data_IF_947073028260
#
_entry.id   IF_947073028260
#
_cell.length_a   1.000
_cell.length_b   1.000
_cell.length_c   1.000
_cell.angle_alpha   90.00
_cell.angle_beta   90.00
_cell.angle_gamma   90.00
#
_symmetry.space_group_name_H-M   'P 1'
#
loop_
_entity.id
_entity.type
_entity.pdbx_description
1 polymer ?
#
# COMPACT_ATOMS: atom_id res chain seq x y z
N UNK A 1 4.04 16.07 4.96
CA UNK A 1 4.51 14.93 6.42
C UNK A 1 3.15 14.43 6.01
N UNK A 2 3.33 12.87 6.27
CA UNK A 2 1.70 11.73 6.20
C UNK A 2 1.59 11.85 7.64
N UNK A 3 0.03 12.00 7.73
CA UNK A 3 -0.67 12.00 8.92
C UNK A 3 -0.23 9.99 9.14
N UNK A 4 -0.74 9.80 10.46
CA UNK A 4 -0.63 8.37 11.26
C UNK A 4 -1.62 7.83 10.70
N UNK A 5 -2.66 8.31 10.41
CA UNK A 5 -3.73 7.86 9.71
C UNK A 5 -3.11 7.23 7.98
N UNK A 6 -2.57 8.06 7.37
CA UNK A 6 -2.08 8.01 5.52
C UNK A 6 -0.78 6.52 6.45
N UNK A 7 -0.60 6.61 6.79
CA UNK A 7 0.48 5.77 7.42
C UNK A 7 0.17 4.58 7.62
N UNK A 8 -0.79 4.29 8.41
CA UNK A 8 -1.56 2.39 8.88
C UNK A 8 -2.44 2.25 7.63
N UNK A 9 -3.47 3.75 6.50
CA UNK A 9 -3.98 2.89 5.46
C UNK A 9 -2.86 2.11 4.41
N UNK A 10 -1.64 2.93 3.85
CA UNK A 10 -0.36 2.53 3.60
C UNK A 10 0.18 0.78 3.80
N UNK A 11 0.08 0.58 5.35
CA UNK A 11 0.55 -0.50 5.80
C UNK A 11 -0.78 -1.82 5.87
N UNK A 12 -1.78 -1.11 5.68
CA UNK A 12 -2.76 -2.02 5.29
C UNK A 12 -2.87 -2.60 3.85
N UNK A 13 -2.44 -1.94 2.86
CA UNK A 13 -2.42 -2.49 1.54
C UNK A 13 -1.52 -3.08 1.17
N UNK A 14 -0.04 -2.53 1.81
CA UNK A 14 1.24 -2.78 1.38
C UNK A 14 0.83 -4.62 1.97
N UNK A 15 0.25 -5.05 3.05
CA UNK A 15 0.07 -6.46 3.91
C UNK A 15 -1.11 -6.92 3.05
N UNK A 16 -2.24 -6.44 2.66
CA UNK A 16 -2.95 -7.03 1.76
C UNK A 16 -2.68 -7.59 0.26
N UNK A 17 -1.20 -6.56 -0.22
CA UNK A 17 -0.70 -7.28 -1.12
C UNK A 17 0.09 -8.38 -1.42
N UNK A 18 0.50 -8.03 -0.12
CA UNK A 18 1.82 -9.50 0.23
C UNK A 18 0.65 -10.60 0.41
N UNK A 19 -0.16 -10.88 1.48
CA UNK A 19 -0.92 -11.83 1.31
C UNK A 19 -1.35 -12.07 0.39
N UNK A 20 -1.85 -11.05 -0.71
CA UNK A 20 -2.13 -11.89 -1.70
C UNK A 20 -3.83 -11.58 -2.13
N UNK A 21 -4.56 -11.08 -1.18
CA UNK A 21 -5.75 -10.53 -1.13
C UNK A 21 -6.26 -9.41 -2.10
N UNK A 22 -6.36 -9.89 -3.47
CA UNK A 22 -7.07 -8.69 -4.40
C UNK A 22 -7.79 -8.40 -4.61
N UNK A 23 -8.71 -8.88 -3.63
CA UNK A 23 -10.51 -8.26 -3.33
C UNK A 23 -9.98 -6.84 -2.37
N UNK A 24 -9.68 -7.44 -1.23
CA UNK A 24 -9.03 -6.53 0.10
C UNK A 24 -8.63 -5.34 -0.35
N UNK A 25 -7.07 -5.64 -1.18
CA UNK A 25 -6.22 -4.55 -1.78
C UNK A 25 -7.17 -3.64 -2.93
N UNK A 26 -8.37 -3.94 -3.71
CA UNK A 26 -8.98 -3.15 -4.33
C UNK A 26 -9.66 -2.01 -3.72
N UNK A 27 -10.24 -2.71 -2.34
CA UNK A 27 -11.47 -2.10 -1.04
C UNK A 27 -10.41 -0.71 -0.78
N UNK A 28 -9.39 -1.31 -0.29
CA UNK A 28 -8.63 -0.84 0.45
C UNK A 28 -8.04 0.77 -0.23
N UNK A 29 -7.65 0.54 -1.78
CA UNK A 29 -7.08 1.66 -2.44
C UNK A 29 -8.20 2.57 -2.90
N UNK A 30 -9.33 1.77 -2.82
CA UNK A 30 -10.73 2.95 -3.40
C UNK A 30 -10.69 3.85 -2.21
N UNK A 31 -10.75 3.62 -1.10
CA UNK A 31 -10.74 4.24 0.00
C UNK A 31 -9.92 5.51 0.31
N UNK A 32 -8.37 4.77 0.00
CA UNK A 32 -7.23 5.67 0.15
C UNK A 32 -7.40 6.27 -0.99
N UNK A 33 -7.81 6.41 -2.52
CA UNK A 33 -7.63 7.49 -3.33
C UNK A 33 -8.40 8.63 -3.09
N UNK A 34 -9.80 8.59 -2.20
CA UNK A 34 -10.48 9.37 -2.27
C UNK A 34 -9.83 10.61 -0.99
N UNK A 35 -8.99 10.22 -0.45
CA UNK A 35 -8.21 11.14 0.46
C UNK A 35 -7.33 11.35 0.44
N UNK A 36 -6.50 10.35 -0.39
CA UNK A 36 -4.63 10.75 -0.36
C UNK A 36 -4.63 12.07 -1.22
N UNK A 37 -3.90 12.45 -1.07
CA UNK A 37 -2.32 13.85 -1.25
C UNK A 37 -1.22 13.01 -2.42
N UNK A 38 -0.79 14.22 -3.21
CA UNK A 38 0.33 13.24 -4.04
C UNK A 38 1.68 12.79 -3.04
N UNK A 39 1.55 13.28 -1.90
CA UNK A 39 3.07 12.37 -1.45
C UNK A 39 2.16 11.33 -0.74
N UNK A 40 1.04 11.34 -0.47
CA UNK A 40 0.30 9.89 0.36
C UNK A 40 0.87 8.80 -0.88
N UNK A 41 -0.03 9.04 -2.28
CA UNK A 41 0.50 8.81 -3.44
C UNK A 41 1.86 8.09 -3.65
N UNK A 42 2.74 8.43 -3.59
CA UNK A 42 4.16 8.70 -3.61
C UNK A 42 4.52 7.42 -2.48
N UNK A 43 3.98 7.79 -1.58
CA UNK A 43 4.88 6.94 -0.24
C UNK A 43 3.75 5.70 -0.44
N UNK A 44 2.78 5.20 -1.10
CA UNK A 44 2.21 3.87 -1.11
C UNK A 44 3.03 3.29 -2.25
N UNK A 45 3.12 4.16 -3.26
CA UNK A 45 4.40 3.43 -4.40
C UNK A 45 5.27 2.99 -4.17
N UNK A 46 6.17 3.91 -2.85
CA UNK A 46 7.51 3.59 -2.54
C UNK A 46 7.05 2.57 -1.56
N UNK A 47 6.38 2.10 -0.50
CA UNK A 47 6.30 1.11 -0.29
C UNK A 47 5.31 -0.33 -0.71
N UNK A 48 4.92 -0.10 -1.74
CA UNK A 48 4.74 -1.20 -2.29
C UNK A 48 5.81 -1.76 -3.03
N UNK A 49 6.86 -1.24 -3.79
CA UNK A 49 8.64 -1.26 -4.73
C UNK A 49 9.07 -1.87 -3.77
N UNK A 50 9.34 -1.42 -2.36
CA UNK A 50 10.03 -2.15 -1.45
C UNK A 50 9.24 -3.52 -1.27
N UNK A 51 7.96 -3.88 -0.60
CA UNK A 51 7.66 -4.69 -0.02
C UNK A 51 7.46 -6.15 -1.24
N UNK A 52 7.63 -5.43 -2.37
CA UNK A 52 7.91 -6.21 -3.56
C UNK A 52 9.26 -7.33 -3.67
N UNK A 53 10.16 -6.26 -3.62
CA UNK A 53 11.47 -5.92 -4.03
C UNK A 53 12.23 -7.46 -2.56
N UNK A 54 11.35 -7.27 -1.60
CA UNK A 54 11.74 -8.25 -0.63
C UNK A 54 10.65 -9.91 -0.80
N UNK A 55 10.21 -9.94 -1.41
CA UNK A 55 9.81 -10.98 -1.95
C UNK A 55 11.42 -11.91 -2.67
N UNK A 56 11.12 -13.05 -2.01
CA UNK A 56 12.39 -13.68 -2.59
C UNK A 56 11.97 -14.33 -4.07
N UNK A 57 12.54 -14.11 -5.15
CA UNK A 57 12.78 -14.62 -6.64
C UNK A 57 11.64 -15.94 -6.27
N UNK A 58 11.22 -16.98 -6.39
CA UNK A 58 10.62 -17.82 -6.38
C UNK A 58 11.42 -17.94 -7.87
N UNK A 59 12.64 -18.94 -8.03
CA UNK A 59 13.05 -19.54 -8.49
C UNK A 59 11.72 -20.64 -9.88
#
# INVERSE_FOLDING_TARGET
MLSDGQLREIAAIVRAVSDGHGWRTGVLLDRFVVSADLPALLALREALEDGLSDRPRRG
#
